data_IF_030438605813
#
_entry.id   IF_030438605813
#
_cell.length_a   1.000
_cell.length_b   1.000
_cell.length_c   1.000
_cell.angle_alpha   90.00
_cell.angle_beta   90.00
_cell.angle_gamma   90.00
#
_symmetry.space_group_name_H-M   'P 1'
#
loop_
_entity.id
_entity.type
_entity.pdbx_description
1 polymer ?
#
# COMPACT_ATOMS: atom_id res chain seq x y z
N UNK A 1 34.31 -9.96 19.75
CA UNK A 1 33.50 -10.84 18.47
C UNK A 1 32.04 -10.66 18.71
N UNK A 2 31.37 -9.48 18.05
CA UNK A 2 30.11 -9.07 17.35
C UNK A 2 29.17 -9.95 16.97
N UNK A 3 28.30 -10.23 17.88
CA UNK A 3 27.18 -11.75 17.29
C UNK A 3 26.69 -10.76 16.26
N UNK A 4 26.72 -11.74 14.76
CA UNK A 4 26.11 -11.08 13.43
C UNK A 4 24.91 -12.11 13.77
N UNK A 5 23.95 -11.61 14.11
CA UNK A 5 22.72 -11.89 14.42
C UNK A 5 21.89 -11.70 13.11
N UNK A 6 22.03 -12.60 11.85
CA UNK A 6 21.35 -12.36 10.60
C UNK A 6 20.38 -12.49 11.00
N UNK A 7 19.02 -11.83 11.17
CA UNK A 7 17.80 -12.18 11.63
C UNK A 7 17.30 -12.46 10.13
N UNK A 8 16.68 -13.09 9.48
CA UNK A 8 15.47 -12.82 8.45
C UNK A 8 14.46 -12.66 9.14
N UNK A 9 14.34 -11.02 9.52
CA UNK A 9 13.43 -10.19 9.59
C UNK A 9 12.74 -10.28 8.94
N UNK A 10 10.95 -10.53 8.79
CA UNK A 10 9.92 -10.26 8.63
C UNK A 10 10.25 -8.43 7.86
N UNK A 11 10.75 -8.01 6.80
CA UNK A 11 10.29 -6.73 6.48
C UNK A 11 9.19 -6.41 5.77
N UNK A 12 8.05 -5.51 6.74
CA UNK A 12 7.06 -5.22 6.14
C UNK A 12 7.22 -3.61 5.75
N UNK A 13 7.82 -3.64 4.45
CA UNK A 13 7.72 -2.79 3.43
C UNK A 13 5.81 -2.08 3.40
N UNK A 14 5.70 -0.43 3.90
CA UNK A 14 4.88 0.13 4.03
C UNK A 14 4.32 0.23 2.55
N UNK A 15 4.99 -0.10 1.61
CA UNK A 15 4.51 -0.47 0.23
C UNK A 15 4.05 -1.85 0.20
N UNK A 16 4.70 -2.60 0.37
CA UNK A 16 4.21 -4.22 0.23
C UNK A 16 2.89 -4.56 1.15
N UNK A 17 2.70 -3.22 1.98
CA UNK A 17 1.55 -3.49 3.14
C UNK A 17 0.18 -2.78 1.74
N UNK A 18 0.17 -2.58 1.01
CA UNK A 18 -0.80 -1.47 0.34
C UNK A 18 -1.79 -2.85 -0.07
N UNK A 19 -1.32 -4.40 -0.71
CA UNK A 19 -1.82 -5.04 -1.16
C UNK A 19 -2.97 -5.78 0.31
N UNK A 20 -2.42 -5.78 1.39
CA UNK A 20 -2.98 -6.34 2.85
C UNK A 20 -4.07 -4.95 3.25
N UNK A 21 -4.21 -3.53 3.27
CA UNK A 21 -4.74 -2.89 3.42
C UNK A 21 -5.86 -2.60 2.55
N UNK A 22 -5.65 -2.47 1.03
CA UNK A 22 -6.78 -3.32 0.29
C UNK A 22 -7.78 -4.04 0.28
N UNK A 23 -7.03 -5.24 0.91
CA UNK A 23 -8.14 -6.37 1.13
C UNK A 23 -8.79 -5.79 1.88
N UNK A 24 -7.91 -5.57 3.42
CA UNK A 24 -9.08 -5.46 5.21
C UNK A 24 -10.27 -4.21 4.46
N UNK A 25 -10.22 -2.92 3.61
CA UNK A 25 -10.17 -1.87 3.11
C UNK A 25 -11.68 -2.31 2.46
N UNK A 26 -11.63 -3.25 1.21
CA UNK A 26 -12.67 -4.04 0.71
C UNK A 26 -13.45 -4.78 1.61
N UNK A 27 -12.95 -5.20 2.48
CA UNK A 27 -13.82 -6.29 3.26
C UNK A 27 -14.96 -5.16 4.01
N UNK A 28 -13.97 -4.55 4.26
CA UNK A 28 -14.74 -3.39 5.34
C UNK A 28 -16.01 -2.30 4.25
N UNK A 29 -15.55 -1.89 3.15
CA UNK A 29 -16.48 -1.76 2.18
C UNK A 29 -17.99 -2.77 2.18
N UNK A 30 -17.56 -4.03 1.91
CA UNK A 30 -18.58 -4.57 2.11
C UNK A 30 -19.52 -4.70 3.07
N UNK A 31 -18.49 -4.24 4.29
CA UNK A 31 -19.70 -4.39 5.46
C UNK A 31 -20.70 -3.01 5.64
N UNK A 32 -19.63 -2.13 5.56
CA UNK A 32 -20.58 -0.87 4.98
C UNK A 32 -21.86 -0.91 4.13
N UNK A 33 -21.70 -1.19 3.42
CA UNK A 33 -22.55 -1.49 2.30
C UNK A 33 -23.89 -2.63 2.49
N UNK A 34 -23.67 -3.54 3.16
CA UNK A 34 -24.70 -4.51 3.91
C UNK A 34 -25.63 -3.86 4.84
N UNK A 35 -24.42 -2.72 5.98
CA UNK A 35 -25.16 -2.20 7.08
C UNK A 35 -26.09 -1.25 6.33
N UNK A 36 -26.85 -1.16 5.05
CA UNK A 36 -27.36 0.21 4.71
C UNK A 36 -26.76 1.23 3.69
N UNK A 37 -25.47 1.64 3.78
CA UNK A 37 -24.84 2.22 2.55
C UNK A 37 -25.99 2.59 1.21
N UNK A 38 -26.21 1.27 0.93
CA UNK A 38 -27.56 1.57 -0.65
C UNK A 38 -28.71 1.77 -0.32
N UNK A 39 -28.83 2.64 1.10
CA UNK A 39 -29.92 3.58 0.98
C UNK A 39 -29.36 5.37 0.99
N UNK A 40 -28.01 5.26 0.69
CA UNK A 40 -27.63 6.85 0.55
C UNK A 40 -26.87 6.55 -0.69
N UNK A 41 -26.19 6.12 -1.60
CA UNK A 41 -25.69 5.85 -2.36
C UNK A 41 -26.12 4.68 -3.09
N UNK A 42 -26.24 5.16 -4.63
CA UNK A 42 -26.89 4.20 -5.28
C UNK A 42 -26.15 2.49 -5.83
N UNK A 43 -24.88 2.81 -5.59
CA UNK A 43 -23.98 1.72 -5.74
C UNK A 43 -22.71 2.16 -5.21
N UNK A 44 -22.52 1.93 -3.57
CA UNK A 44 -21.87 2.02 -2.63
C UNK A 44 -20.59 1.30 -2.46
N UNK A 45 -20.89 0.10 -3.08
CA UNK A 45 -19.25 -0.35 -3.26
C UNK A 45 -18.51 -0.18 -4.65
N UNK A 46 -19.26 -0.07 -5.74
CA UNK A 46 -17.96 1.16 -7.04
C UNK A 46 -18.12 1.96 -6.11
N UNK A 47 -18.05 3.15 -5.55
CA UNK A 47 -17.71 4.33 -5.40
C UNK A 47 -16.93 4.81 -4.86
N UNK A 48 -16.85 3.82 -3.46
CA UNK A 48 -15.80 3.52 -2.25
C UNK A 48 -14.92 3.05 -2.67
N UNK A 49 -15.00 2.10 -3.72
CA UNK A 49 -13.83 1.50 -4.53
C UNK A 49 -12.96 2.20 -5.10
N UNK A 50 -13.96 3.07 -5.97
CA UNK A 50 -13.17 3.98 -6.93
C UNK A 50 -12.19 4.94 -6.14
N UNK A 51 -12.91 6.00 -5.35
CA UNK A 51 -12.07 6.44 -4.27
C UNK A 51 -10.93 6.38 -3.59
N UNK A 52 -11.23 4.71 -3.32
CA UNK A 52 -10.11 4.25 -2.47
C UNK A 52 -8.72 3.86 -3.72
N UNK A 53 -9.17 3.41 -4.49
CA UNK A 53 -8.18 3.14 -5.63
C UNK A 53 -7.49 4.36 -6.26
N UNK A 54 -8.61 5.29 -6.47
CA UNK A 54 -7.80 6.85 -6.71
C UNK A 54 -6.80 7.12 -5.64
N UNK A 55 -7.29 7.38 -4.62
CA UNK A 55 -6.58 7.33 -3.30
C UNK A 55 -4.98 6.82 -3.09
N UNK A 56 -5.11 5.71 -3.09
CA UNK A 56 -4.03 4.69 -2.59
C UNK A 56 -3.01 5.02 -4.80
N UNK A 57 -3.59 4.98 -5.83
CA UNK A 57 -2.53 5.77 -6.77
C UNK A 57 -2.16 7.32 -6.76
N UNK A 58 -2.93 8.13 -5.85
CA UNK A 58 -2.54 9.50 -5.54
C UNK A 58 -1.52 9.48 -4.87
N UNK A 59 -1.63 8.83 -3.44
CA UNK A 59 -0.49 9.29 -2.13
C UNK A 59 0.77 8.19 -2.50
N UNK A 60 0.50 6.95 -3.21
CA UNK A 60 1.69 6.17 -3.67
C UNK A 60 2.32 6.54 -4.77
N UNK A 61 1.50 7.50 -5.67
CA UNK A 61 2.35 7.81 -6.38
C UNK A 61 3.09 9.24 -6.24
N UNK A 62 2.60 10.07 -5.69
CA UNK A 62 3.24 11.10 -5.03
C UNK A 62 4.55 11.08 -4.25
N UNK A 63 4.06 9.78 -3.36
CA UNK A 63 5.71 9.22 -3.16
C UNK A 63 6.50 9.01 -3.91
N UNK A 64 6.14 7.94 -4.71
CA UNK A 64 7.11 7.64 -5.71
C UNK A 64 7.60 8.29 -6.66
N UNK A 65 7.35 9.77 -6.33
CA UNK A 65 7.63 10.78 -7.54
C UNK A 65 8.35 11.96 -6.84
N UNK A 66 8.41 11.45 -5.12
CA UNK A 66 8.89 12.56 -4.06
C UNK A 66 8.43 13.65 -4.69
N UNK A 67 6.73 14.02 -3.94
CA UNK A 67 6.26 15.04 -4.94
C UNK A 67 5.92 15.38 -2.84
N UNK A 68 5.75 13.70 -2.30
CA UNK A 68 5.23 14.03 -1.43
C UNK A 68 6.42 13.42 0.22
N UNK A 69 6.85 14.14 1.10
CA UNK A 69 8.15 13.73 1.65
C UNK A 69 7.62 14.50 3.57
N UNK A 70 7.56 13.77 4.19
CA UNK A 70 7.40 13.97 5.39
C UNK A 70 9.03 14.40 6.44
N UNK A 71 8.91 16.02 6.25
CA UNK A 71 10.15 16.44 7.07
C UNK A 71 10.59 16.19 8.28
N UNK A 72 9.81 15.83 8.89
CA UNK A 72 9.66 15.83 10.57
C UNK A 72 10.80 14.50 11.02
N UNK A 73 10.83 13.39 9.25
CA UNK A 73 11.49 12.25 9.85
C UNK A 73 12.93 12.16 9.13
N UNK A 74 13.20 13.41 8.43
CA UNK A 74 15.19 13.72 8.04
C UNK A 74 15.03 13.01 6.35
N UNK A 75 15.99 11.90 6.59
CA UNK A 75 16.11 10.92 4.97
C UNK A 75 15.48 10.06 4.79
N UNK A 76 14.80 9.42 5.88
CA UNK A 76 13.68 8.57 6.10
C UNK A 76 12.25 9.29 5.70
N UNK A 77 12.20 10.77 5.65
CA UNK A 77 10.83 11.17 5.33
C UNK A 77 11.24 11.22 3.69
N UNK A 78 11.81 11.09 2.86
CA UNK A 78 11.45 11.39 1.15
C UNK A 78 10.71 10.30 0.79
N UNK A 79 10.02 10.51 0.03
CA UNK A 79 8.73 9.83 -0.21
C UNK A 79 8.97 8.31 -0.78
N UNK A 80 9.70 8.40 -1.58
CA UNK A 80 10.56 6.75 -2.21
C UNK A 80 11.04 6.04 -1.26
N UNK A 81 12.13 6.77 -0.61
CA UNK A 81 12.50 6.11 0.53
C UNK A 81 11.53 5.77 1.79
N UNK A 82 10.34 6.83 1.88
CA UNK A 82 9.54 6.20 2.87
C UNK A 82 8.64 5.16 2.43
N UNK A 83 8.24 5.08 1.10
CA UNK A 83 7.50 4.10 0.06
C UNK A 83 8.04 2.54 0.48
N UNK A 84 9.66 2.62 0.08
CA UNK A 84 9.94 1.55 0.49
C UNK A 84 10.28 1.16 1.70
N UNK A 85 11.30 1.98 2.67
CA UNK A 85 11.72 1.55 3.77
C UNK A 85 11.35 2.02 4.96
N UNK A 86 9.89 2.84 4.98
CA UNK A 86 9.57 3.52 5.96
C UNK A 86 9.00 2.34 7.38
N UNK A 87 8.69 1.07 7.03
CA UNK A 87 8.41 -0.51 8.11
C UNK A 87 9.86 -0.30 8.64
N UNK A 88 11.11 -0.21 7.93
CA UNK A 88 12.24 -0.68 8.55
C UNK A 88 12.81 0.45 9.51
N UNK A 89 13.00 1.35 9.10
CA UNK A 89 13.48 2.58 9.56
C UNK A 89 12.82 3.12 10.89
N UNK A 90 11.21 2.69 10.91
CA UNK A 90 10.61 3.10 12.04
C UNK A 90 10.86 2.25 13.56
N UNK A 91 11.08 0.97 12.95
CA UNK A 91 11.76 0.22 14.30
C UNK A 91 13.71 -0.27 14.11
N UNK A 92 14.19 0.92 13.71
CA UNK A 92 15.75 0.80 14.04
C UNK A 92 16.77 0.29 13.21
N UNK A 93 15.96 -0.58 12.21
CA UNK A 93 17.07 -1.39 11.30
C UNK A 93 17.52 -0.54 9.68
N UNK A 94 18.15 -1.06 9.36
CA UNK A 94 18.73 -0.48 8.24
C UNK A 94 18.44 -0.74 7.12
N UNK A 95 17.70 0.33 6.21
CA UNK A 95 16.83 0.16 4.93
C UNK A 95 17.52 -0.82 4.35
N UNK A 96 16.78 -1.94 3.16
CA UNK A 96 17.22 -3.10 2.91
C UNK A 96 17.08 -2.63 1.70
N UNK A 97 16.62 -1.52 0.73
CA UNK A 97 16.53 -0.83 -0.64
C UNK A 97 17.05 0.13 -0.60
N UNK A 98 17.96 -0.12 -1.30
CA UNK A 98 18.74 1.57 -1.88
C UNK A 98 17.60 2.15 -2.88
N UNK A 99 17.57 3.28 -2.78
CA UNK A 99 16.33 4.04 -3.62
C UNK A 99 16.94 4.97 -4.37
N UNK A 100 18.61 5.03 -4.89
CA UNK A 100 19.08 5.66 -5.26
C UNK A 100 19.27 5.63 -6.74
N UNK A 101 19.47 4.75 -7.44
CA UNK A 101 19.49 4.02 -8.85
C UNK A 101 18.36 3.80 -9.51
N UNK A 102 17.00 4.32 -8.92
CA UNK A 102 15.45 4.15 -9.35
C UNK A 102 15.31 5.25 -10.40
N UNK A 103 15.76 6.48 -10.59
CA UNK A 103 15.58 6.95 -11.94
C UNK A 103 16.75 7.36 -12.94
N UNK A 104 18.02 6.44 -12.44
CA UNK A 104 19.19 6.50 -13.21
C UNK A 104 18.82 5.32 -14.51
N UNK A 105 17.72 4.73 -14.17
CA UNK A 105 16.84 3.64 -15.21
C UNK A 105 15.76 3.40 -14.66
N UNK A 106 14.73 3.87 -15.89
CA UNK A 106 13.34 3.73 -15.49
C UNK A 106 12.86 1.78 -15.78
N UNK A 107 13.89 1.09 -16.12
CA UNK A 107 13.40 -0.42 -16.23
C UNK A 107 14.34 -0.94 -15.16
N UNK A 108 14.87 -0.37 -14.32
CA UNK A 108 15.59 -0.77 -12.49
C UNK A 108 14.39 -1.54 -12.21
N UNK A 109 14.60 -2.79 -11.44
CA UNK A 109 13.73 -4.05 -11.39
C UNK A 109 12.82 -3.16 -9.92
N UNK A 110 12.99 -2.04 -9.31
CA UNK A 110 12.19 -1.47 -8.02
C UNK A 110 10.95 -0.75 -9.17
N UNK A 111 11.03 -0.08 -10.20
CA UNK A 111 10.23 0.53 -11.04
C UNK A 111 9.07 -0.54 -11.43
N UNK A 112 9.52 -1.55 -12.39
CA UNK A 112 8.52 -2.59 -12.83
C UNK A 112 7.87 -2.93 -11.57
N UNK A 113 8.76 -3.21 -10.22
CA UNK A 113 7.84 -3.98 -8.98
C UNK A 113 6.95 -2.88 -8.88
N UNK A 114 7.55 -1.39 -8.84
CA UNK A 114 6.26 -0.60 -8.38
C UNK A 114 5.03 -0.18 -9.11
N UNK A 115 5.18 -0.62 -10.71
CA UNK A 115 4.18 -0.41 -11.59
C UNK A 115 3.33 -1.81 -11.50
N UNK A 116 3.93 -2.68 -11.65
CA UNK A 116 2.97 -4.05 -11.01
C UNK A 116 2.22 -4.01 -9.64
N UNK A 117 2.90 -3.40 -8.90
CA UNK A 117 2.25 -2.92 -7.48
C UNK A 117 0.87 -1.82 -7.85
N UNK A 118 1.22 -0.96 -8.33
CA UNK A 118 0.36 -0.13 -8.98
C UNK A 118 -0.84 -0.70 -9.72
N UNK A 119 -0.50 -1.35 -11.30
CA UNK A 119 -1.45 -2.10 -12.11
C UNK A 119 -2.06 -3.24 -10.67
N UNK A 120 -2.15 -3.89 -9.84
CA UNK A 120 -2.69 -4.61 -9.27
C UNK A 120 -3.59 -4.03 -7.69
N UNK A 121 -3.25 -2.87 -7.25
CA UNK A 121 -4.27 -2.18 -6.37
C UNK A 121 -6.07 -2.46 -6.58
N UNK A 122 -6.19 -2.33 -8.04
CA UNK A 122 -7.72 -2.50 -8.10
C UNK A 122 -8.26 -4.46 -7.70
N UNK A 123 -7.42 -5.27 -8.15
CA UNK A 123 -7.39 -6.25 -8.07
C UNK A 123 -6.89 -6.90 -6.51
N UNK A 124 -6.53 -6.78 -5.45
CA UNK A 124 -6.84 -6.45 -4.06
C UNK A 124 -7.30 -6.09 -3.42
N UNK A 125 -8.61 -5.10 -3.59
CA UNK A 125 -9.23 -4.31 -3.50
C UNK A 125 -10.36 -5.23 -3.72
N UNK A 126 -11.14 -5.43 -5.21
CA UNK A 126 -11.54 -6.79 -5.67
C UNK A 126 -11.81 -7.60 -4.80
N UNK A 127 -10.17 -8.53 -4.26
CA UNK A 127 -10.56 -9.78 -3.55
C UNK A 127 -11.11 -9.32 -2.20
N UNK A 128 -10.67 -8.04 -2.12
CA UNK A 128 -11.27 -7.66 -0.05
C UNK A 128 -12.71 -7.84 -0.15
N UNK A 129 -13.44 -6.47 -1.18
CA UNK A 129 -14.84 -6.65 -1.26
C UNK A 129 -15.68 -8.25 -1.78
N UNK A 130 -14.69 -8.42 -2.79
CA UNK A 130 -15.78 -10.22 -2.79
C UNK A 130 -15.49 -11.34 -1.49
N UNK A 131 -14.35 -11.17 -1.04
CA UNK A 131 -14.14 -11.76 0.55
C UNK A 131 -15.61 -11.48 1.70
N UNK A 132 -15.36 -9.90 1.91
CA UNK A 132 -16.49 -9.24 2.12
C UNK A 132 -18.14 -9.80 2.08
N UNK A 133 -18.17 -9.35 0.68
CA UNK A 133 -19.23 -10.15 0.01
C UNK A 133 -19.53 -11.07 0.62
N UNK A 134 -18.88 -12.52 0.39
CA UNK A 134 -18.99 -13.85 1.12
C UNK A 134 -19.65 -14.06 2.37
N UNK A 135 -19.04 -13.23 3.26
CA UNK A 135 -19.02 -13.82 4.86
C UNK A 135 -20.52 -12.72 5.10
N UNK A 136 -20.53 -11.70 4.37
CA UNK A 136 -22.02 -11.22 5.24
C UNK A 136 -23.09 -10.95 4.62
N UNK A 137 -22.85 -11.73 2.95
CA UNK A 137 -24.25 -11.83 2.31
C UNK A 137 -24.71 -13.71 2.50
N UNK A 138 -24.18 -14.09 3.64
CA UNK A 138 -24.96 -15.53 4.13
C UNK A 138 -25.58 -14.82 5.42
N UNK A 139 -25.51 -14.07 6.12
CA UNK A 139 -26.15 -13.57 7.18
C UNK A 139 -27.66 -13.21 7.26
#
# INVERSE_FOLDING_TARGET
>A
MRWNLHVPGASVMSFLLDPLFLIVIGVAIAFLAERGLHKILRNPVLVLSVVTVALFWSISGLLYLNYLDFPWLGKAGSGRHFMWNSGVELIGLKPPIDVSVTYENPFCTLNIVAVLLFATYPLFLYLGVYAGNKIFSKS
#
